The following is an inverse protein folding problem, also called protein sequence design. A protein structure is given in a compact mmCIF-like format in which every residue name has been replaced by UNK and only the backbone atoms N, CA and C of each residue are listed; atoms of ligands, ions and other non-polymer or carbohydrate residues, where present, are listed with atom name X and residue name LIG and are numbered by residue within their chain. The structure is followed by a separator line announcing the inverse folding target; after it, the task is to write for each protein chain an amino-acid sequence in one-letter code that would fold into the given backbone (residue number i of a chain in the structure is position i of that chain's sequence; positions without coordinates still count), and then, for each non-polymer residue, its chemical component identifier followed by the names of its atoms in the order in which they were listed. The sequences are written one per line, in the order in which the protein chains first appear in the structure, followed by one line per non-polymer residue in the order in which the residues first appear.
data_IF_374770027116
#
_entry.id   IF_374770027116
#
_cell.length_a   1.000
_cell.length_b   1.000
_cell.length_c   1.000
_cell.angle_alpha   90.00
_cell.angle_beta   90.00
_cell.angle_gamma   90.00
#
_symmetry.space_group_name_H-M   'P 1'
#
loop_
_entity.id
_entity.type
_entity.pdbx_description
1 polymer ?
#
# COMPACT_ATOMS: atom_id res chain seq x y z
N UNK A 1 -3.03 0.24 22.45
CA UNK A 1 -3.33 -0.73 21.55
C UNK A 1 -2.22 -1.32 20.87
N UNK A 2 -2.51 -2.71 19.95
CA UNK A 2 -1.56 -2.84 19.05
C UNK A 2 -1.92 -2.09 17.79
N UNK A 3 -0.25 -2.05 16.91
CA UNK A 3 -0.10 -1.43 15.47
C UNK A 3 -0.38 -1.79 14.46
N UNK A 4 -1.19 -1.75 13.43
CA UNK A 4 -0.96 -2.65 12.07
C UNK A 4 -0.70 -1.89 11.08
N UNK A 5 -0.22 -2.22 9.76
CA UNK A 5 0.39 -1.89 8.82
C UNK A 5 -0.08 -2.84 7.25
N UNK A 6 -0.74 -2.51 6.17
CA UNK A 6 -0.50 -3.04 5.27
C UNK A 6 0.86 -2.47 4.42
N UNK A 7 2.06 -3.29 3.93
CA UNK A 7 3.03 -3.42 2.69
C UNK A 7 2.59 -4.38 1.75
N UNK A 8 2.03 -3.55 0.94
CA UNK A 8 1.93 -4.72 -0.74
C UNK A 8 2.44 -4.15 -1.74
N UNK A 9 2.96 -5.04 -2.34
CA UNK A 9 3.32 -4.86 -4.21
C UNK A 9 2.13 -4.74 -4.73
N UNK A 10 2.25 -3.91 -6.49
CA UNK A 10 0.77 -4.53 -7.16
C UNK A 10 1.83 -4.36 -8.87
N UNK A 11 1.48 -5.29 -9.62
CA UNK A 11 1.42 -5.35 -11.08
C UNK A 11 0.75 -3.68 -11.53
N UNK A 12 -0.06 -3.34 -11.17
CA UNK A 12 -0.80 -2.11 -11.21
C UNK A 12 -0.01 -0.65 -11.39
N UNK A 13 0.43 -0.14 -12.16
CA UNK A 13 0.36 1.64 -12.23
C UNK A 13 -0.08 2.23 -11.55
N UNK A 14 0.40 3.60 -10.90
CA UNK A 14 -0.64 4.15 -9.81
C UNK A 14 -2.17 4.67 -10.71
N UNK A 15 -1.67 5.63 -11.86
CA UNK A 15 -3.20 6.01 -12.53
C UNK A 15 -3.70 5.00 -13.27
N UNK A 16 -3.50 3.48 -12.74
CA UNK A 16 -4.93 2.49 -13.01
C UNK A 16 -6.05 2.57 -12.07
N UNK A 17 -5.46 3.57 -10.49
CA UNK A 17 -6.11 3.51 -9.60
C UNK A 17 -6.83 5.01 -9.66
N UNK A 18 -7.83 4.95 -8.75
CA UNK A 18 -8.40 6.69 -8.52
C UNK A 18 -10.17 6.16 -8.94
N UNK A 19 -10.88 7.40 -8.97
CA UNK A 19 -12.13 7.60 -8.91
C UNK A 19 -12.41 7.25 -10.27
N UNK A 20 -11.99 7.31 -11.58
CA UNK A 20 -12.48 7.37 -12.79
C UNK A 20 -11.29 6.49 -13.03
N UNK A 21 -10.64 5.38 -12.91
CA UNK A 21 -9.51 4.60 -13.47
C UNK A 21 -9.91 3.26 -13.46
N UNK A 22 -9.46 3.02 -14.15
CA UNK A 22 -9.78 1.21 -14.51
C UNK A 22 -10.16 0.19 -13.75
N UNK A 23 -9.24 0.49 -12.36
CA UNK A 23 -9.44 -0.60 -11.40
C UNK A 23 -10.17 0.71 -9.94
N UNK A 24 -10.39 1.63 -10.16
CA UNK A 24 -11.45 2.48 -9.81
C UNK A 24 -9.78 2.86 -7.93
N UNK A 25 -10.64 3.43 -6.85
CA UNK A 25 -10.09 3.75 -5.81
C UNK A 25 -9.67 2.38 -5.45
N UNK A 26 -8.26 2.37 -4.69
CA UNK A 26 -7.63 1.52 -4.32
C UNK A 26 -8.16 1.11 -2.82
N UNK A 27 -8.90 2.04 -2.31
CA UNK A 27 -9.36 2.04 -0.95
C UNK A 27 -10.12 1.07 -0.53
N UNK A 28 -10.86 1.12 -1.35
CA UNK A 28 -12.09 -0.03 -1.63
C UNK A 28 -11.67 -1.31 -1.86
N UNK A 29 -10.53 -1.67 -2.35
CA UNK A 29 -9.69 -3.07 -2.32
C UNK A 29 -9.20 -3.09 -0.80
N UNK A 30 -8.99 -1.98 0.15
CA UNK A 30 -7.55 -2.29 1.17
C UNK A 30 -8.80 -2.29 2.61
N UNK A 31 -10.11 -1.84 1.88
CA UNK A 31 -11.27 -1.59 3.13
C UNK A 31 -11.82 -3.18 4.55
N UNK A 32 -11.98 -4.10 2.95
CA UNK A 32 -11.93 -5.25 3.72
C UNK A 32 -10.78 -6.15 4.91
N UNK A 33 -9.64 -5.87 4.68
CA UNK A 33 -8.43 -6.10 5.41
C UNK A 33 -8.22 -4.95 6.53
N UNK A 34 -8.60 -3.67 5.85
CA UNK A 34 -7.89 -2.57 6.92
C UNK A 34 -8.91 -2.25 8.46
N UNK A 35 -10.38 -2.13 7.81
CA UNK A 35 -11.54 -2.33 8.36
C UNK A 35 -11.94 -3.65 8.82
N UNK A 36 -12.43 -4.55 8.32
CA UNK A 36 -13.10 -5.47 8.22
C UNK A 36 -12.37 -6.69 9.36
N UNK A 37 -10.70 -6.59 9.48
CA UNK A 37 -9.88 -7.54 9.66
C UNK A 37 -9.36 -6.83 10.77
N UNK A 38 -8.55 -5.97 10.80
CA UNK A 38 -7.49 -5.52 11.39
C UNK A 38 -7.97 -3.99 12.91
N UNK A 39 -8.92 -3.46 12.00
CA UNK A 39 -9.67 -2.68 13.10
C UNK A 39 -10.73 -3.51 13.77
N UNK A 40 -11.02 -4.16 12.92
CA UNK A 40 -12.35 -5.35 13.76
C UNK A 40 -11.79 -5.78 15.07
N UNK A 41 -10.31 -6.57 14.80
CA UNK A 41 -9.31 -6.83 15.79
C UNK A 41 -8.68 -6.26 16.67
N UNK A 42 -9.06 -4.77 16.53
CA UNK A 42 -8.70 -3.49 17.72
C UNK A 42 -7.25 -2.90 17.38
N UNK A 43 -7.13 -3.42 16.05
CA UNK A 43 -5.50 -2.32 15.77
C UNK A 43 -5.92 -1.32 15.51
N UNK A 44 -4.76 -0.18 15.57
CA UNK A 44 -4.83 1.04 15.06
C UNK A 44 -3.97 0.88 13.75
N UNK A 45 -4.86 0.88 13.15
CA UNK A 45 -4.39 0.51 11.38
C UNK A 45 -3.71 1.89 10.78
N UNK A 46 -2.88 1.60 10.39
CA UNK A 46 -1.47 2.75 9.73
C UNK A 46 -1.86 2.78 8.53
N UNK A 47 -1.38 4.42 7.61
CA UNK A 47 -1.96 4.11 6.71
C UNK A 47 -0.64 3.34 5.62
N UNK A 48 -1.31 2.33 4.61
CA UNK A 48 -0.76 1.90 3.73
C UNK A 48 0.86 1.72 3.12
N UNK A 49 1.44 1.32 2.52
CA UNK A 49 2.75 1.49 1.82
C UNK A 49 2.35 0.43 0.66
N UNK A 50 2.23 0.92 -0.23
CA UNK A 50 2.11 0.27 -1.53
C UNK A 50 3.34 0.65 -2.66
N UNK A 51 3.52 0.04 -2.96
CA UNK A 51 4.32 -0.13 -4.12
C UNK A 51 4.09 -0.87 -5.44
N UNK A 52 4.00 0.38 -6.69
CA UNK A 52 3.05 0.22 -8.03
C UNK A 52 4.17 -0.62 -8.87
N UNK A 53 3.48 -1.24 -9.73
CA UNK A 53 4.02 -1.48 -11.11
C UNK A 53 5.75 -2.54 -10.64
N UNK A 54 5.82 -3.31 -9.70
CA UNK A 54 7.05 -3.51 -9.17
C UNK A 54 7.59 -4.68 -10.19
N UNK A 55 7.21 -5.61 -10.26
CA UNK A 55 7.33 -6.62 -11.62
C UNK A 55 8.23 -6.20 -12.77
N UNK A 56 7.72 -5.03 -13.25
CA UNK A 56 7.76 -4.47 -14.78
C UNK A 56 8.78 -3.51 -14.91
N UNK A 57 9.51 -3.02 -13.19
CA UNK A 57 10.61 -2.03 -13.37
C UNK A 57 11.69 -2.55 -13.50
N UNK A 58 12.55 -1.02 -13.61
CA UNK A 58 14.12 -2.08 -13.64
C UNK A 58 14.98 -2.61 -11.92
N UNK A 59 15.92 -2.75 -12.13
CA UNK A 59 16.47 -3.11 -10.60
C UNK A 59 16.92 -1.52 -9.68
N UNK A 60 17.02 -0.75 -10.25
CA UNK A 60 17.23 0.54 -9.70
C UNK A 60 16.04 1.23 -9.32
N UNK A 61 14.98 1.20 -10.21
CA UNK A 61 14.23 1.36 -9.68
C UNK A 61 12.90 0.40 -8.39
N UNK A 62 13.94 -0.73 -8.27
CA UNK A 62 13.34 -1.47 -7.04
C UNK A 62 13.81 -1.26 -5.79
N UNK A 63 15.21 -1.01 -6.57
CA UNK A 63 16.39 -0.66 -4.89
C UNK A 63 15.71 1.18 -4.18
N UNK A 64 15.03 2.21 -5.34
CA UNK A 64 14.63 3.01 -4.99
C UNK A 64 13.19 2.88 -3.73
N UNK A 65 12.52 2.06 -4.44
CA UNK A 65 11.25 1.58 -3.65
C UNK A 65 11.53 0.96 -1.97
N UNK A 66 12.88 0.37 -2.13
CA UNK A 66 12.70 0.30 -1.14
C UNK A 66 13.72 1.40 0.31
N UNK A 67 14.08 2.23 -0.43
CA UNK A 67 14.73 3.66 -0.13
C UNK A 67 13.22 3.94 0.27
N UNK A 68 12.38 4.71 -0.13
CA UNK A 68 11.28 4.81 -0.03
C UNK A 68 10.68 4.10 1.00
N UNK A 69 10.71 2.83 0.95
CA UNK A 69 9.88 2.23 2.44
C UNK A 69 10.61 2.53 3.52
N UNK A 70 11.93 2.88 3.83
CA UNK A 70 12.82 3.18 4.58
C UNK A 70 12.44 4.21 5.36
N UNK A 71 12.17 5.46 4.38
CA UNK A 71 11.57 7.10 5.16
C UNK A 71 10.30 6.87 4.86
N UNK A 72 9.75 6.03 4.49
CA UNK A 72 8.23 6.22 4.81
C UNK A 72 8.11 5.49 6.12
N UNK A 73 8.79 4.91 6.74
CA UNK A 73 8.46 3.93 7.90
C UNK A 73 9.45 4.48 9.22
N UNK A 74 10.54 5.66 9.05
CA UNK A 74 10.80 6.72 9.79
C UNK A 74 10.40 7.63 9.95
N UNK A 75 9.33 7.86 9.13
CA UNK A 75 7.79 9.09 9.71
C UNK A 75 6.33 9.12 9.87
N UNK A 76 6.55 7.54 10.14
CA UNK A 76 5.35 7.16 10.42
C UNK A 76 4.83 7.64 11.98
#
# INVERSE_FOLDING_TARGET
GKKAMLCLTLGGRTHMFGENSIHGPIENYLSPIQRGTLAYAGFEVLPPFIAYHVPYISQEARQTLLEDYVIYLTHL
#
